data_IF_492650666514
#
_entry.id   IF_492650666514
#
_cell.length_a   1.000
_cell.length_b   1.000
_cell.length_c   1.000
_cell.angle_alpha   90.00
_cell.angle_beta   90.00
_cell.angle_gamma   90.00
#
_symmetry.space_group_name_H-M   'P 1'
#
loop_
_entity.id
_entity.type
_entity.pdbx_description
1 polymer ?
#
# COMPACT_ATOMS: atom_id res chain seq x y z
N UNK A 1 1.44 15.49 -35.31
CA UNK A 1 0.56 14.94 -34.63
C UNK A 1 1.95 13.80 -33.63
N UNK A 2 2.53 15.23 -32.33
CA UNK A 2 3.40 14.32 -31.99
C UNK A 2 2.87 14.39 -30.08
N UNK A 3 2.45 12.70 -30.14
CA UNK A 3 2.34 12.21 -28.45
C UNK A 3 3.78 12.73 -27.35
N UNK A 4 2.96 13.92 -26.64
CA UNK A 4 3.83 14.32 -25.41
C UNK A 4 3.52 13.70 -24.21
N UNK A 5 4.83 12.78 -24.40
CA UNK A 5 5.10 11.76 -23.05
C UNK A 5 5.26 12.86 -22.28
N UNK A 6 4.66 12.59 -21.57
CA UNK A 6 5.69 13.97 -20.02
C UNK A 6 5.47 12.59 -19.00
N UNK A 7 6.23 11.55 -19.52
CA UNK A 7 7.21 10.86 -17.86
C UNK A 7 7.67 11.50 -16.43
N UNK A 8 6.98 12.00 -15.72
CA UNK A 8 7.41 12.70 -14.67
C UNK A 8 8.41 11.48 -14.34
N UNK A 9 9.54 12.11 -13.64
CA UNK A 9 10.98 11.39 -13.11
C UNK A 9 11.06 10.78 -12.23
N UNK A 10 10.19 9.76 -12.13
CA UNK A 10 9.90 7.78 -12.27
C UNK A 10 11.08 7.59 -12.70
N UNK A 11 12.31 8.05 -12.14
CA UNK A 11 13.78 6.97 -12.97
C UNK A 11 13.64 5.54 -12.60
N UNK A 12 13.03 4.44 -13.07
CA UNK A 12 13.32 3.64 -13.35
C UNK A 12 14.74 3.06 -12.54
N UNK A 13 14.22 2.67 -11.25
CA UNK A 13 15.89 1.77 -10.79
C UNK A 13 15.20 0.79 -11.84
N UNK A 14 16.66 0.45 -12.11
CA UNK A 14 17.17 -1.11 -12.40
C UNK A 14 16.79 -2.03 -11.72
N UNK A 15 16.04 -2.70 -12.13
CA UNK A 15 16.11 -3.99 -10.72
C UNK A 15 17.14 -4.18 -10.14
N UNK A 16 17.77 -3.87 -9.37
CA UNK A 16 18.26 -4.63 -8.55
C UNK A 16 18.88 -6.40 -8.70
N UNK A 17 19.81 -6.66 -9.03
CA UNK A 17 19.89 -8.64 -9.10
C UNK A 17 19.38 -8.68 -7.86
N UNK A 18 17.98 -9.68 -7.37
CA UNK A 18 17.74 -10.17 -6.61
C UNK A 18 18.53 -11.63 -6.47
N UNK A 19 18.85 -11.21 -4.95
CA UNK A 19 19.89 -12.16 -4.64
C UNK A 19 19.10 -14.10 -4.53
N UNK A 20 19.80 -14.82 -4.56
CA UNK A 20 19.08 -15.79 -4.37
C UNK A 20 18.34 -16.24 -3.07
N UNK A 21 19.08 -15.61 -2.00
CA UNK A 21 18.46 -15.42 -0.50
C UNK A 21 17.14 -14.54 -0.21
N UNK A 22 17.27 -13.64 -1.36
CA UNK A 22 15.48 -12.32 -1.49
C UNK A 22 14.68 -13.11 -1.75
N UNK A 23 15.29 -13.92 -3.09
CA UNK A 23 14.59 -14.74 -4.04
C UNK A 23 13.85 -16.00 -3.27
N UNK A 24 14.46 -16.85 -2.77
CA UNK A 24 14.43 -17.83 -1.74
C UNK A 24 13.15 -17.83 -0.58
N UNK A 25 13.32 -16.15 0.09
CA UNK A 25 12.20 -15.60 1.32
C UNK A 25 11.15 -15.42 0.68
N UNK A 26 11.22 -14.42 -0.94
CA UNK A 26 9.76 -14.33 -1.49
C UNK A 26 9.41 -15.35 -1.90
N UNK A 27 9.75 -16.85 -2.24
CA UNK A 27 9.13 -18.04 -2.40
C UNK A 27 8.74 -18.70 -1.17
N UNK A 28 9.01 -18.73 0.03
CA UNK A 28 8.86 -19.14 1.18
C UNK A 28 7.49 -18.49 2.14
N UNK A 29 7.56 -16.67 1.42
CA UNK A 29 6.23 -16.22 1.86
C UNK A 29 5.02 -16.44 1.32
N UNK A 30 5.34 -16.44 0.05
CA UNK A 30 3.92 -16.82 -1.27
C UNK A 30 3.55 -18.03 -0.89
N UNK A 31 4.50 -18.87 -0.87
CA UNK A 31 3.81 -20.50 0.09
C UNK A 31 3.23 -20.78 1.25
N UNK A 32 3.85 -19.66 2.18
CA UNK A 32 3.07 -19.74 3.52
C UNK A 32 1.49 -19.03 3.48
N UNK A 33 1.87 -17.57 2.48
CA UNK A 33 -0.01 -16.85 2.18
C UNK A 33 -0.77 -17.41 1.67
N UNK A 34 -0.24 -18.53 0.60
CA UNK A 34 -1.20 -19.50 -0.49
C UNK A 34 -1.58 -20.37 0.45
N UNK A 35 -1.14 -21.12 1.42
CA UNK A 35 -1.73 -22.28 2.30
C UNK A 35 -2.51 -21.51 3.27
N UNK A 36 -1.94 -20.48 3.44
CA UNK A 36 -3.29 -19.53 4.71
C UNK A 36 -4.39 -19.20 3.62
N UNK A 37 -4.10 -18.66 3.01
CA UNK A 37 -5.55 -18.21 2.00
C UNK A 37 -6.61 -19.26 1.66
N UNK A 38 -6.07 -20.24 1.18
CA UNK A 38 -6.32 -21.65 0.60
C UNK A 38 -7.31 -22.49 2.42
N UNK A 39 -6.39 -22.71 3.11
CA UNK A 39 -7.27 -23.04 4.52
C UNK A 39 -8.26 -21.70 4.64
N UNK A 40 -8.40 -20.16 4.85
CA UNK A 40 -9.39 -19.88 5.62
C UNK A 40 -10.31 -19.89 4.19
N UNK A 41 -10.15 -19.88 2.68
CA UNK A 41 -11.49 -20.32 1.95
C UNK A 41 -12.30 -21.43 2.10
N UNK A 42 -11.87 -22.19 2.59
CA UNK A 42 -12.38 -23.74 2.74
C UNK A 42 -12.73 -23.53 4.38
N UNK A 43 -12.29 -22.92 5.47
CA UNK A 43 -12.91 -22.81 6.53
C UNK A 43 -14.49 -21.88 6.80
N UNK A 44 -15.38 -21.82 7.22
CA UNK A 44 -16.41 -20.92 7.87
C UNK A 44 -15.69 -20.22 9.09
N UNK A 45 -14.72 -20.61 9.60
CA UNK A 45 -14.93 -19.76 10.92
C UNK A 45 -12.90 -20.11 10.85
N UNK A 46 -12.58 -18.79 11.26
CA UNK A 46 -11.00 -18.63 11.17
C UNK A 46 -10.69 -19.24 12.18
N UNK A 47 -11.20 -19.40 13.39
CA UNK A 47 -10.22 -20.35 14.77
C UNK A 47 -9.91 -21.62 14.43
N UNK A 48 -10.53 -22.64 13.24
CA UNK A 48 -9.82 -23.77 13.09
C UNK A 48 -8.96 -23.54 11.91
N UNK A 49 -8.42 -22.20 11.01
CA UNK A 49 -7.12 -22.66 11.11
C UNK A 49 -6.38 -22.43 11.97
N UNK A 50 -5.08 -23.24 11.64
CA UNK A 50 -4.38 -23.34 12.86
C UNK A 50 -2.99 -22.86 12.03
N UNK A 51 -1.70 -22.45 12.99
CA UNK A 51 -0.32 -22.32 12.31
C UNK A 51 0.52 -23.41 11.78
N UNK A 52 -0.31 -24.57 13.01
CA UNK A 52 0.31 -25.69 12.73
C UNK A 52 0.28 -26.32 10.49
N UNK A 53 -1.26 -26.48 10.55
CA UNK A 53 -1.53 -26.70 9.21
C UNK A 53 -0.83 -25.91 8.54
N UNK A 54 -0.99 -24.68 8.77
CA UNK A 54 -0.43 -23.23 7.13
C UNK A 54 1.51 -23.78 7.54
N UNK A 55 1.79 -23.91 8.22
CA UNK A 55 3.56 -24.54 8.23
C UNK A 55 3.37 -25.58 7.83
N UNK A 56 2.61 -27.04 7.96
CA UNK A 56 2.94 -28.09 7.39
C UNK A 56 2.30 -28.11 5.73
N UNK A 57 1.17 -27.42 5.39
CA UNK A 57 1.25 -27.36 4.11
C UNK A 57 2.45 -26.67 3.60
N UNK A 58 2.75 -25.57 4.23
CA UNK A 58 3.72 -24.85 3.62
C UNK A 58 5.36 -25.78 3.67
N UNK A 59 5.16 -26.85 4.00
CA UNK A 59 6.31 -27.48 4.35
C UNK A 59 7.69 -26.70 4.96
N UNK A 60 7.00 -25.81 6.51
CA UNK A 60 8.07 -25.23 7.03
C UNK A 60 7.67 -25.63 8.70
N UNK A 61 8.43 -25.41 9.36
CA UNK A 61 8.01 -25.25 11.01
C UNK A 61 7.25 -23.97 11.39
N UNK A 62 6.57 -23.99 12.19
CA UNK A 62 5.87 -22.89 13.07
C UNK A 62 6.38 -22.09 13.34
N UNK A 63 8.13 -22.37 14.15
CA UNK A 63 9.34 -20.90 14.58
C UNK A 63 9.67 -19.96 13.12
N UNK A 64 9.31 -20.84 11.85
CA UNK A 64 9.79 -20.36 10.39
C UNK A 64 8.67 -19.46 9.98
N UNK A 65 7.57 -19.99 10.45
CA UNK A 65 6.26 -19.37 9.94
C UNK A 65 6.45 -17.60 10.77
N UNK A 66 6.78 -17.90 12.15
CA UNK A 66 6.73 -16.34 12.77
C UNK A 66 7.51 -15.83 12.35
N UNK A 67 8.77 -16.15 11.35
CA UNK A 67 9.73 -15.27 11.12
C UNK A 67 9.34 -14.33 10.06
N UNK A 68 8.04 -14.98 9.12
CA UNK A 68 7.49 -14.36 8.17
C UNK A 68 6.35 -14.01 8.44
N UNK A 69 5.60 -14.00 9.23
CA UNK A 69 4.41 -13.12 10.04
C UNK A 69 4.17 -12.79 11.26
N UNK A 70 3.54 -11.99 11.45
CA UNK A 70 2.94 -11.94 12.98
C UNK A 70 1.76 -12.71 13.53
N UNK A 71 0.69 -12.94 12.74
CA UNK A 71 -0.18 -13.66 12.82
C UNK A 71 -0.92 -14.40 11.90
N UNK A 72 -1.72 -15.56 11.55
CA UNK A 72 -2.23 -16.21 10.67
C UNK A 72 -2.80 -15.26 9.97
N UNK A 73 -3.53 -14.40 10.54
CA UNK A 73 -4.48 -13.02 10.10
C UNK A 73 -3.95 -12.42 8.79
N UNK A 74 -2.76 -12.48 9.59
CA UNK A 74 -1.72 -11.32 8.45
C UNK A 74 -1.15 -12.33 7.00
N UNK A 75 -0.56 -13.58 7.16
CA UNK A 75 -0.49 -14.69 6.04
C UNK A 75 -1.63 -14.91 5.27
N UNK A 76 -3.03 -15.17 6.22
CA UNK A 76 -4.31 -14.99 5.41
C UNK A 76 -4.51 -14.00 4.00
N UNK A 77 -4.21 -12.89 4.94
CA UNK A 77 -4.07 -11.43 3.50
C UNK A 77 -2.95 -11.40 3.09
N UNK A 78 -2.14 -12.27 3.55
CA UNK A 78 -0.88 -11.44 2.02
C UNK A 78 -0.01 -10.55 2.82
N UNK A 79 -0.09 -9.92 4.53
CA UNK A 79 0.88 -8.77 4.93
C UNK A 79 1.63 -8.65 5.62
N UNK A 80 2.96 -7.86 5.21
CA UNK A 80 4.08 -7.91 5.69
C UNK A 80 3.68 -6.49 6.61
N UNK A 81 4.44 -6.26 7.45
CA UNK A 81 4.64 -4.97 8.34
C UNK A 81 5.47 -4.04 7.10
N UNK A 82 4.54 -2.88 7.42
CA UNK A 82 4.58 -1.96 6.67
C UNK A 82 6.56 -1.30 6.84
N UNK A 83 6.86 -0.48 6.30
CA UNK A 83 7.89 0.03 6.07
C UNK A 83 8.23 0.83 4.74
N UNK A 84 9.11 2.11 4.94
CA UNK A 84 9.14 3.16 3.77
C UNK A 84 11.11 2.90 3.68
N UNK A 85 11.14 2.02 2.41
CA UNK A 85 12.57 1.88 2.24
C UNK A 85 13.11 3.44 1.58
N UNK A 86 14.56 3.10 1.68
CA UNK A 86 15.51 4.64 1.50
C UNK A 86 15.22 5.17 0.32
N UNK A 87 14.72 4.03 -1.24
CA UNK A 87 14.86 4.56 -2.11
C UNK A 87 13.51 5.12 -2.63
N UNK A 88 12.42 4.50 -1.51
CA UNK A 88 10.95 5.12 -1.38
C UNK A 88 10.85 6.63 -1.03
N UNK A 89 11.52 6.66 0.25
CA UNK A 89 11.30 8.08 1.13
C UNK A 89 12.79 8.51 0.39
N UNK A 90 13.70 8.69 -0.59
CA UNK A 90 14.62 9.37 -1.31
C UNK A 90 13.52 10.00 -2.67
N UNK A 91 13.24 9.21 -3.34
CA UNK A 91 11.93 9.74 -4.18
C UNK A 91 10.78 10.60 -3.74
N UNK A 92 10.43 10.76 -2.41
CA UNK A 92 9.50 11.31 -2.24
C UNK A 92 9.72 12.80 -1.63
N UNK A 93 9.80 13.43 -3.25
CA UNK A 93 10.10 15.32 -2.57
C UNK A 93 9.35 16.25 -2.68
N UNK A 94 9.21 16.95 -2.20
CA UNK A 94 8.00 17.74 -2.26
C UNK A 94 8.64 19.16 -3.26
N UNK A 95 7.88 19.26 -4.26
CA UNK A 95 8.49 20.51 -5.14
C UNK A 95 7.31 21.79 -4.98
N UNK A 96 7.56 23.07 -5.60
CA UNK A 96 7.00 24.15 -5.63
C UNK A 96 5.30 23.88 -6.03
N UNK A 97 5.35 23.07 -7.19
CA UNK A 97 4.17 23.04 -8.78
C UNK A 97 3.49 21.73 -7.95
N UNK A 98 3.90 20.49 -6.62
CA UNK A 98 3.17 19.07 -6.92
C UNK A 98 1.84 19.18 -6.54
N UNK A 99 1.27 18.52 -6.77
CA UNK A 99 -0.42 18.07 -6.36
C UNK A 99 0.00 17.37 -4.81
N UNK A 100 0.15 17.80 -4.00
CA UNK A 100 0.59 16.94 -2.66
C UNK A 100 -0.66 16.00 -2.45
N UNK A 101 -1.55 15.96 -2.99
CA UNK A 101 -2.86 14.92 -2.82
C UNK A 101 -2.43 13.69 -3.72
N UNK A 102 -2.32 13.76 -4.84
CA UNK A 102 -1.63 13.11 -6.03
C UNK A 102 -0.95 12.36 -5.47
N UNK A 103 0.63 13.19 -4.88
CA UNK A 103 2.20 12.31 -4.27
C UNK A 103 1.98 11.57 -2.96
N UNK A 104 0.89 12.20 -1.81
CA UNK A 104 0.71 11.36 -0.66
C UNK A 104 -0.22 10.03 -1.34
N UNK A 105 -0.83 10.07 -2.73
CA UNK A 105 -1.64 9.02 -2.45
C UNK A 105 -1.09 8.24 -3.49
N UNK A 106 0.04 8.36 -4.07
CA UNK A 106 0.56 7.35 -4.61
C UNK A 106 1.88 6.99 -3.65
N UNK A 107 1.88 7.95 -2.84
CA UNK A 107 2.78 7.25 -2.23
C UNK A 107 2.44 6.01 -0.77
N UNK A 108 1.28 6.27 -0.83
CA UNK A 108 0.65 5.09 0.32
C UNK A 108 -0.07 4.50 -0.41
N UNK A 109 -0.12 4.32 -2.16
CA UNK A 109 -0.48 2.87 -2.41
C UNK A 109 1.01 2.48 -2.87
N UNK A 110 1.94 3.07 -3.25
CA UNK A 110 3.38 2.41 -3.58
C UNK A 110 3.44 1.40 -2.23
N UNK A 111 3.86 2.42 -0.85
CA UNK A 111 3.89 1.33 0.03
C UNK A 111 2.83 0.10 0.95
N UNK A 112 2.07 0.64 0.11
CA UNK A 112 0.55 -0.87 0.48
C UNK A 112 1.22 -1.53 -0.52
N UNK A 113 1.31 -1.66 -1.70
CA UNK A 113 1.44 -2.40 -2.70
C UNK A 113 3.06 -3.07 -2.43
N UNK A 114 3.81 -2.98 -1.96
CA UNK A 114 5.25 -3.48 -1.14
C UNK A 114 4.71 -4.51 -0.32
N UNK A 115 4.04 -4.16 0.74
CA UNK A 115 3.76 -4.90 1.95
C UNK A 115 2.82 -6.12 1.79
N UNK A 116 1.54 -5.75 0.58
CA UNK A 116 0.26 -6.51 0.68
C UNK A 116 0.80 -7.70 -1.26
N UNK A 117 1.73 -8.00 -0.75
CA UNK A 117 2.03 -9.05 -1.90
C UNK A 117 1.63 -8.72 -3.20
N UNK A 118 1.87 -7.17 -3.65
CA UNK A 118 1.14 -6.93 -4.84
C UNK A 118 -0.14 -7.10 -5.29
N UNK A 119 -0.26 -6.83 -6.79
CA UNK A 119 -1.28 -6.63 -7.94
C UNK A 119 -2.21 -8.48 -7.38
N UNK A 120 -1.24 -9.40 -7.74
CA UNK A 120 -1.82 -10.68 -7.73
C UNK A 120 -2.94 -11.28 -7.04
N UNK A 121 -2.69 -10.45 -5.55
CA UNK A 121 -3.41 -10.93 -4.40
C UNK A 121 -4.91 -9.83 -3.69
N UNK A 122 -5.37 -8.98 -4.69
CA UNK A 122 -6.21 -8.30 -4.73
C UNK A 122 -7.78 -9.21 -4.68
N UNK A 123 -7.91 -9.72 -5.48
CA UNK A 123 -9.05 -10.38 -5.73
C UNK A 123 -9.08 -11.56 -4.62
N UNK A 124 -8.28 -11.97 -4.29
CA UNK A 124 -8.28 -13.10 -3.12
C UNK A 124 -8.75 -12.71 -1.59
N UNK A 125 -7.76 -11.66 -1.44
CA UNK A 125 -8.45 -10.51 -0.48
C UNK A 125 -9.00 -10.05 -0.42
N UNK A 126 -10.32 -9.51 -1.11
CA UNK A 126 -11.42 -9.32 -1.53
C UNK A 126 -12.49 -10.25 -1.08
N UNK A 127 -12.25 -11.47 -1.63
CA UNK A 127 -13.00 -12.61 -1.66
C UNK A 127 -12.73 -13.17 0.01
N UNK A 128 -11.52 -13.18 0.46
CA UNK A 128 -11.08 -13.48 2.21
C UNK A 128 -12.30 -12.32 3.03
N UNK A 129 -11.46 -10.86 2.60
CA UNK A 129 -13.16 -10.64 3.91
C UNK A 129 -14.07 -10.24 3.69
N UNK A 130 -14.68 -10.80 2.63
CA UNK A 130 -16.10 -10.90 2.19
C UNK A 130 -16.86 -12.39 3.04
N UNK A 131 -15.83 -13.30 2.87
CA UNK A 131 -16.04 -14.45 3.41
C UNK A 131 -15.60 -14.69 5.17
N UNK A 132 -14.89 -13.21 5.35
CA UNK A 132 -14.83 -13.55 7.03
C UNK A 132 -14.51 -11.73 7.00
N UNK A 133 -15.67 -11.20 7.70
CA UNK A 133 -15.48 -9.99 7.82
C UNK A 133 -14.90 -8.96 9.09
N UNK A 134 -14.62 -10.44 10.04
CA UNK A 134 -13.01 -9.67 10.98
C UNK A 134 -11.69 -9.57 10.46
N UNK A 135 -11.51 -10.00 9.25
CA UNK A 135 -10.24 -9.74 8.82
C UNK A 135 -10.39 -8.38 8.09
N UNK A 136 -11.39 -7.67 7.95
CA UNK A 136 -11.25 -5.96 7.62
C UNK A 136 -10.37 -4.87 8.77
N UNK A 137 -10.52 -5.86 10.19
CA UNK A 137 -10.09 -4.77 11.14
C UNK A 137 -8.35 -5.25 10.85
N UNK A 138 -7.73 -6.19 10.61
CA UNK A 138 -6.37 -6.48 10.66
C UNK A 138 -6.30 -5.66 9.61
N UNK A 139 -6.56 -5.56 8.35
CA UNK A 139 -6.43 -4.38 7.14
C UNK A 139 -6.45 -3.42 7.73
N UNK A 140 -7.38 -3.05 8.52
CA UNK A 140 -7.47 -0.99 8.79
C UNK A 140 -5.90 -1.28 9.80
N UNK A 141 -5.98 -1.56 10.66
CA UNK A 141 -4.63 -1.81 11.21
C UNK A 141 -3.20 -1.45 10.81
N UNK A 142 -3.11 -2.77 9.33
CA UNK A 142 -2.11 -2.21 8.93
C UNK A 142 -2.52 -1.25 7.83
N UNK A 143 -3.37 -0.87 7.20
CA UNK A 143 -3.60 0.71 7.03
C UNK A 143 -2.95 2.19 7.77
N UNK A 144 -3.32 1.89 8.75
CA UNK A 144 -3.29 2.67 10.08
C UNK A 144 -1.67 2.82 10.15
N UNK A 145 -1.01 1.67 10.27
CA UNK A 145 0.44 1.77 10.23
C UNK A 145 1.14 2.16 9.25
N UNK A 146 0.74 1.92 7.67
CA UNK A 146 1.23 2.97 6.86
C UNK A 146 0.82 4.08 6.70
N UNK A 147 -0.61 4.71 7.10
CA UNK A 147 -0.69 6.03 7.12
C UNK A 147 0.40 6.83 8.46
N UNK A 148 0.59 6.21 9.90
CA UNK A 148 1.68 6.82 10.05
C UNK A 148 3.24 6.93 9.74
N UNK A 149 3.62 5.69 9.11
CA UNK A 149 4.87 6.25 8.48
C UNK A 149 4.53 7.22 7.27
N UNK A 150 3.74 7.43 7.00
CA UNK A 150 3.85 8.28 5.70
C UNK A 150 3.57 9.50 6.08
N UNK A 151 2.88 9.88 7.46
CA UNK A 151 2.84 10.90 8.28
C UNK A 151 4.32 11.34 8.24
N UNK A 152 4.75 10.58 9.11
CA UNK A 152 6.24 11.13 9.43
C UNK A 152 6.99 11.67 8.41
N UNK A 153 7.31 10.62 7.19
CA UNK A 153 7.90 11.13 6.09
C UNK A 153 7.26 12.55 5.16
N UNK A 154 5.72 12.38 5.29
CA UNK A 154 5.17 14.24 4.78
C UNK A 154 5.81 14.81 5.71
N UNK A 155 5.68 15.34 6.92
CA UNK A 155 5.96 16.34 8.10
C UNK A 155 7.66 16.37 7.63
N UNK A 156 8.60 15.51 7.58
CA UNK A 156 10.12 15.74 7.44
C UNK A 156 10.20 16.19 6.13
N UNK A 157 9.46 16.15 4.63
CA UNK A 157 9.39 16.65 3.74
C UNK A 157 8.51 17.81 3.61
N UNK A 158 7.92 18.62 3.89
CA UNK A 158 7.57 19.63 4.36
C UNK A 158 7.97 20.58 4.97
N UNK A 159 8.55 20.32 6.31
CA UNK A 159 9.72 21.33 7.16
C UNK A 159 10.92 21.38 5.88
N UNK A 160 11.54 20.41 5.17
CA UNK A 160 12.04 20.69 4.38
C UNK A 160 11.96 21.68 3.31
N UNK A 161 10.88 21.89 2.47
CA UNK A 161 10.40 22.36 1.37
C UNK A 161 10.37 23.73 1.77
N UNK A 162 11.46 24.41 0.15
CA UNK A 162 11.27 25.96 0.39
C UNK A 162 9.74 26.56 0.05
N UNK A 163 8.74 26.04 -0.24
CA UNK A 163 7.46 26.22 -0.28
C UNK A 163 6.53 26.61 1.37
N UNK A 164 7.01 25.96 1.93
CA UNK A 164 6.34 25.84 3.16
C UNK A 164 6.94 26.67 4.43
N UNK A 165 8.41 26.86 4.42
CA UNK A 165 9.53 27.19 4.89
C UNK A 165 9.04 28.88 5.15
N UNK A 166 8.61 29.24 3.83
CA UNK A 166 7.79 30.66 3.07
C UNK A 166 6.37 31.01 4.27
N UNK A 167 6.02 29.75 4.47
CA UNK A 167 4.11 29.94 5.43
C UNK A 167 4.13 29.42 6.41
N UNK A 168 5.91 29.48 7.46
CA UNK A 168 5.94 28.64 8.12
C UNK A 168 5.68 29.57 9.78
N UNK A 169 4.63 31.01 9.56
CA UNK A 169 3.90 31.15 10.28
C UNK A 169 2.48 30.98 10.70
N UNK A 170 1.73 30.80 9.77
CA UNK A 170 0.50 30.58 8.93
C UNK A 170 0.03 29.10 9.17
N UNK A 171 0.76 27.98 9.30
CA UNK A 171 0.40 26.82 8.85
C UNK A 171 1.53 25.98 9.79
N UNK A 172 0.36 24.74 10.40
CA UNK A 172 0.93 23.76 10.90
C UNK A 172 1.21 22.64 10.39
N UNK A 173 2.64 22.42 10.56
CA UNK A 173 2.64 21.09 9.40
C UNK A 173 2.29 20.05 9.64
N UNK A 174 1.96 19.49 11.26
CA UNK A 174 1.17 18.23 11.57
C UNK A 174 0.34 18.27 11.31
N UNK A 175 -0.64 19.39 11.23
CA UNK A 175 -1.70 19.36 11.20
C UNK A 175 -2.23 19.15 9.60
N UNK A 176 -1.04 19.87 8.78
CA UNK A 176 -1.32 19.61 6.97
C UNK A 176 -0.77 18.18 6.62
N UNK A 177 0.41 17.73 7.47
CA UNK A 177 0.69 16.23 6.69
C UNK A 177 -0.64 15.40 7.15
N UNK A 178 -1.22 15.31 8.09
CA UNK A 178 -2.51 14.83 8.90
C UNK A 178 -3.64 15.26 7.81
N UNK A 179 -3.84 16.02 6.97
CA UNK A 179 -4.86 16.21 6.38
C UNK A 179 -4.78 15.50 4.93
N UNK A 180 -3.13 15.74 4.35
CA UNK A 180 -2.68 15.26 3.40
C UNK A 180 -2.68 13.85 3.58
N UNK A 181 -1.93 13.02 4.12
CA UNK A 181 -2.54 11.55 4.10
C UNK A 181 -3.59 11.47 4.11
N UNK A 182 -4.70 11.80 5.35
CA UNK A 182 -6.25 11.34 5.15
C UNK A 182 -6.88 11.41 3.83
N UNK A 183 -6.45 13.01 2.90
CA UNK A 183 -7.31 13.20 1.44
C UNK A 183 -6.87 11.63 0.77
N UNK A 184 -5.01 11.86 0.81
CA UNK A 184 -4.54 10.97 -0.29
C UNK A 184 -4.71 9.38 0.02
N UNK A 185 -5.28 9.01 1.48
CA UNK A 185 -6.03 7.78 1.49
C UNK A 185 -7.44 7.57 1.03
N UNK A 186 -8.32 8.56 1.49
CA UNK A 186 -9.12 9.20 0.17
C UNK A 186 -9.66 8.77 -0.95
N UNK A 187 -8.45 9.14 -1.60
CA UNK A 187 -8.09 8.99 -2.81
C UNK A 187 -8.06 7.56 -3.46
N UNK A 188 -6.82 6.78 -2.71
CA UNK A 188 -6.58 5.62 -2.98
C UNK A 188 -7.74 4.48 -2.25
N UNK A 189 -8.54 4.97 -1.73
CA UNK A 189 -9.84 4.08 -1.67
C UNK A 189 -10.99 4.11 -2.46
N UNK A 190 -11.27 5.21 -3.68
CA UNK A 190 -11.82 5.94 -4.63
C UNK A 190 -11.58 4.94 -5.48
N UNK A 191 -9.83 4.90 -5.77
CA UNK A 191 -9.54 4.68 -6.95
C UNK A 191 -9.44 2.82 -6.98
N UNK A 192 -9.36 2.23 -5.80
CA UNK A 192 -9.63 0.56 -5.65
C UNK A 192 -11.02 0.07 -6.00
N UNK A 193 -11.79 1.51 -5.46
CA UNK A 193 -13.62 1.75 -5.52
C UNK A 193 -14.10 1.48 -6.98
N UNK A 194 -13.17 2.23 -7.71
CA UNK A 194 -13.70 2.11 -9.30
C UNK A 194 -12.98 0.95 -9.84
N UNK A 195 -11.78 0.34 -9.61
CA UNK A 195 -11.07 -0.80 -9.95
C UNK A 195 -12.24 -1.91 -9.58
N UNK A 196 -12.97 -2.21 -8.67
CA UNK A 196 -13.30 -3.13 -8.53
C UNK A 196 -15.19 -3.02 -8.95
N UNK A 197 -15.74 -1.94 -9.40
CA UNK A 197 -16.67 -1.30 -9.62
C UNK A 197 -17.08 -1.65 -10.83
N UNK A 198 -15.67 -0.86 -11.34
CA UNK A 198 -15.93 -0.31 -13.12
C UNK A 198 -14.66 -1.77 -13.82
N UNK A 199 -15.00 -2.63 -14.24
CA UNK A 199 -13.89 -3.09 -14.61
C UNK A 199 -13.81 -2.85 -16.31
N UNK A 200 -14.29 -1.21 -16.54
CA UNK A 200 -13.98 -0.92 -17.76
C UNK A 200 -12.44 -0.97 -18.59
N UNK A 201 -11.81 -1.99 -18.89
CA UNK A 201 -10.38 -2.11 -19.44
C UNK A 201 -9.29 -2.27 -18.43
N UNK A 202 -8.28 -2.61 -18.71
CA UNK A 202 -6.98 -3.38 -18.03
C UNK A 202 -6.29 -1.84 -17.24
N UNK A 203 -7.08 -0.79 -17.08
CA UNK A 203 -6.14 0.29 -16.22
C UNK A 203 -5.67 0.09 -15.38
N UNK A 204 -4.16 0.22 -15.11
CA UNK A 204 -3.34 0.06 -13.82
C UNK A 204 -3.96 1.01 -12.81
N UNK A 205 -3.63 0.47 -11.63
CA UNK A 205 -4.42 1.20 -10.18
C UNK A 205 -3.58 2.53 -10.13
N UNK A 206 -2.10 2.63 -10.15
CA UNK A 206 -1.90 3.97 -10.37
C UNK A 206 -2.52 5.15 -11.28
N UNK A 207 -2.46 4.51 -12.73
CA UNK A 207 -3.28 5.60 -13.39
C UNK A 207 -4.70 5.91 -12.43
N UNK A 208 -5.59 4.56 -11.96
CA UNK A 208 -6.96 5.03 -11.42
C UNK A 208 -6.89 6.03 -10.07
N UNK A 209 -5.65 5.76 -9.43
CA UNK A 209 -5.25 7.20 -8.58
C UNK A 209 -4.98 8.31 -8.80
N UNK A 210 -4.26 8.40 -9.98
CA UNK A 210 -3.65 9.44 -10.49
C UNK A 210 -5.20 9.97 -11.04
N UNK A 211 -6.31 9.68 -11.48
CA UNK A 211 -7.74 9.90 -11.82
C UNK A 211 -8.35 10.37 -10.66
N UNK A 212 -8.63 9.98 -9.99
CA UNK A 212 -9.04 10.38 -8.56
C UNK A 212 -9.11 11.60 -7.91
N UNK A 213 -7.06 11.08 -8.21
CA UNK A 213 -6.61 12.68 -7.24
C UNK A 213 -6.72 13.60 -8.37
N UNK A 214 -7.11 13.83 -9.45
CA UNK A 214 -7.11 14.83 -10.34
C UNK A 214 -8.77 15.40 -10.25
N UNK A 215 -9.25 14.44 -9.74
CA UNK A 215 -11.07 14.55 -9.30
C UNK A 215 -11.28 15.49 -7.92
N UNK A 216 -10.31 14.86 -7.19
CA UNK A 216 -10.25 15.29 -6.10
C UNK A 216 -9.86 16.75 -5.83
N UNK A 217 -8.94 17.07 -6.36
CA UNK A 217 -8.70 18.99 -6.61
C UNK A 217 -9.54 19.57 -7.35
N UNK A 218 -9.76 19.32 -8.51
CA UNK A 218 -10.81 19.98 -9.26
C UNK A 218 -12.31 20.59 -8.36
N UNK A 219 -12.52 19.22 -7.49
CA UNK A 219 -13.68 19.26 -6.93
C UNK A 219 -13.53 20.25 -5.57
N UNK A 220 -12.13 20.27 -5.19
CA UNK A 220 -11.35 21.71 -4.07
C UNK A 220 -11.53 23.14 -4.79
N UNK A 221 -10.95 23.19 -6.31
CA UNK A 221 -11.27 24.45 -6.24
C UNK A 221 -11.97 24.62 -7.15
N UNK A 222 -13.03 23.80 -7.21
CA UNK A 222 -14.60 24.49 -7.39
C UNK A 222 -15.26 25.35 -6.16
N UNK A 223 -14.93 24.41 -5.05
CA UNK A 223 -16.08 24.44 -4.05
C UNK A 223 -15.56 25.95 -3.17
#
# INVERSE_FOLDING_TARGET
MQSCNIWYGYRMVTPHKQSLRDRKRAATWASIHEAAAAAAMEQTDLSKVTIEEIADEANISARTFFNYFPSKEDAILGLRTPYIDDSTAAAFVIGDDDDLIEKVALLLFDVFEKTAGGSGGRSVRAALMHRHPDLARIRLAHSDQIRHLARALVETRLAESGRWQRRRHDVDIEATAQILVTAGQSVVRIAVDWLLTKPEGNIPLDELVHRAAQSFTTILEEA
#
